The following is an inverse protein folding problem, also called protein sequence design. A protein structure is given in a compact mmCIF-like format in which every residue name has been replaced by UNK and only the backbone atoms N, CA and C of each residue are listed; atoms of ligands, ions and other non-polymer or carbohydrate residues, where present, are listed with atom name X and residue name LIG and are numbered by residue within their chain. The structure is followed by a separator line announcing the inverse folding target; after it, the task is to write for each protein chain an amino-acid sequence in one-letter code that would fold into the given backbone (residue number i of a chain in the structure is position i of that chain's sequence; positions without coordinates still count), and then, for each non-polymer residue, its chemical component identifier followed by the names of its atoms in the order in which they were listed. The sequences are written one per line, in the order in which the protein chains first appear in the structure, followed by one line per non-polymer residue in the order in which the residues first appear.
data_IF_369777809343
#
_entry.id   IF_369777809343
#
_cell.length_a   1.000
_cell.length_b   1.000
_cell.length_c   1.000
_cell.angle_alpha   90.00
_cell.angle_beta   90.00
_cell.angle_gamma   90.00
#
_symmetry.space_group_name_H-M   'P 1'
#
loop_
_entity.id
_entity.type
_entity.pdbx_description
1 polymer ?
#
# COMPACT_ATOMS: atom_id res chain seq x y z
N UNK A 1 39.26 19.03 7.96
CA UNK A 1 38.25 17.77 7.89
C UNK A 1 38.85 17.53 9.21
N UNK A 2 37.13 17.35 10.34
CA UNK A 2 37.32 16.40 11.21
C UNK A 2 36.81 15.43 10.47
N UNK A 3 37.49 13.96 10.50
CA UNK A 3 36.81 12.89 10.09
C UNK A 3 35.86 12.64 11.30
N UNK A 4 35.35 12.05 11.73
CA UNK A 4 34.54 11.24 12.68
C UNK A 4 34.64 9.87 12.77
N UNK A 5 35.47 10.00 13.55
CA UNK A 5 36.07 8.16 14.38
C UNK A 5 34.91 7.36 14.80
N UNK A 6 35.31 6.20 14.26
CA UNK A 6 34.44 4.79 14.39
C UNK A 6 33.50 5.00 15.50
N UNK A 7 32.16 4.59 15.19
CA UNK A 7 31.11 4.53 16.08
C UNK A 7 30.08 3.26 14.85
N UNK A 8 30.51 2.19 14.64
CA UNK A 8 29.34 1.33 13.75
C UNK A 8 28.09 1.30 14.27
N UNK A 9 27.60 2.42 14.14
CA UNK A 9 26.32 1.54 13.75
C UNK A 9 25.53 1.12 12.90
N UNK A 10 25.42 -0.43 13.17
CA UNK A 10 24.67 -1.31 12.02
C UNK A 10 23.48 -1.21 12.60
N UNK A 11 22.35 -0.12 11.23
CA UNK A 11 21.23 -0.44 11.36
C UNK A 11 20.47 -1.85 10.92
N UNK A 12 20.10 -2.83 11.59
CA UNK A 12 19.21 -4.00 11.25
C UNK A 12 18.05 -3.51 11.38
N UNK A 13 17.48 -2.09 11.47
CA UNK A 13 16.30 -1.93 11.36
C UNK A 13 15.36 -1.53 10.00
N UNK A 14 14.32 -2.77 9.99
CA UNK A 14 13.07 -2.62 9.63
C UNK A 14 12.53 -1.24 9.07
N UNK A 15 13.19 -0.38 7.37
CA UNK A 15 12.77 1.34 7.63
C UNK A 15 11.18 0.49 7.74
N UNK A 16 10.62 1.78 8.36
CA UNK A 16 9.30 2.16 8.36
C UNK A 16 8.83 2.74 7.21
N UNK A 17 7.88 1.80 6.23
CA UNK A 17 7.03 2.07 4.84
C UNK A 17 6.28 3.03 5.22
N UNK A 18 6.52 4.11 5.10
CA UNK A 18 5.78 5.32 4.88
C UNK A 18 4.89 5.59 4.06
N UNK A 19 3.85 4.84 3.61
CA UNK A 19 2.47 5.10 3.18
C UNK A 19 1.64 5.90 3.60
N UNK A 20 1.54 7.17 3.20
CA UNK A 20 1.14 8.24 3.42
C UNK A 20 -0.78 8.28 3.19
N UNK A 21 -0.98 7.70 3.49
CA UNK A 21 -2.63 7.97 2.93
C UNK A 21 -3.63 6.97 3.60
N UNK A 22 -4.51 6.66 3.26
CA UNK A 22 -6.08 5.53 3.26
C UNK A 22 -5.91 4.37 2.64
N UNK A 23 -5.39 3.17 3.04
CA UNK A 23 -5.82 2.23 2.59
C UNK A 23 -7.31 1.45 3.02
N UNK A 24 -7.77 0.81 1.97
CA UNK A 24 -9.15 0.64 2.09
C UNK A 24 -9.35 -0.62 1.25
N UNK A 25 -9.74 -1.81 2.07
CA UNK A 25 -10.21 -2.69 1.92
C UNK A 25 -11.19 -2.83 1.51
N UNK A 26 -11.62 -3.23 0.29
CA UNK A 26 -13.32 -3.86 -0.58
C UNK A 26 -13.18 -4.65 -0.78
N UNK A 27 -14.39 -5.68 -0.28
CA UNK A 27 -14.96 -6.84 -1.05
C UNK A 27 -16.18 -5.99 -1.51
N UNK A 28 -16.20 -6.50 -2.76
CA UNK A 28 -17.75 -5.85 -3.87
C UNK A 28 -17.77 -7.49 -4.65
N UNK A 29 -19.20 -7.61 -4.30
CA UNK A 29 -19.77 -8.79 -5.37
C UNK A 29 -19.73 -7.80 -7.36
N UNK A 30 -19.08 -8.58 -8.44
CA UNK A 30 -19.12 -8.00 -9.65
C UNK A 30 -19.29 -8.80 -10.51
N UNK A 31 -20.00 -8.77 -11.57
CA UNK A 31 -21.01 -9.98 -12.12
C UNK A 31 -19.72 -9.34 -13.78
N UNK A 32 -19.16 -10.32 -14.09
CA UNK A 32 -18.43 -10.44 -15.48
C UNK A 32 -19.40 -11.61 -16.44
N UNK A 33 -19.77 -11.00 -17.40
CA UNK A 33 -20.24 -11.92 -18.70
C UNK A 33 -21.24 -13.16 -17.92
N UNK A 34 -22.13 -12.61 -17.22
CA UNK A 34 -22.85 -13.21 -16.72
C UNK A 34 -22.93 -14.16 -15.78
N UNK A 35 -21.58 -13.88 -14.99
CA UNK A 35 -21.01 -14.68 -13.34
C UNK A 35 -20.96 -14.01 -12.63
N UNK A 36 -21.71 -14.06 -11.92
CA UNK A 36 -20.88 -13.24 -10.14
C UNK A 36 -20.26 -14.32 -9.57
N UNK A 37 -19.68 -13.05 -8.87
CA UNK A 37 -18.21 -13.23 -8.28
C UNK A 37 -17.71 -12.20 -6.82
N UNK A 38 -16.73 -12.92 -6.08
CA UNK A 38 -16.77 -11.91 -5.29
C UNK A 38 -15.19 -11.43 -5.13
N UNK A 39 -15.16 -10.66 -5.38
CA UNK A 39 -14.03 -9.40 -5.34
C UNK A 39 -13.09 -8.71 -4.58
N UNK A 40 -12.07 -9.05 -4.03
CA UNK A 40 -11.52 -8.71 -3.14
C UNK A 40 -10.34 -7.16 -4.03
N UNK A 41 -11.17 -5.79 -3.26
CA UNK A 41 -10.25 -5.15 -3.84
C UNK A 41 -9.28 -4.03 -2.84
N UNK A 42 -7.84 -3.59 -3.07
CA UNK A 42 -7.18 -2.97 -2.26
C UNK A 42 -6.88 -1.40 -3.02
N UNK A 43 -7.54 -0.34 -2.19
CA UNK A 43 -7.12 1.02 -2.85
C UNK A 43 -6.68 1.82 -2.11
N UNK A 44 -5.64 2.38 -2.37
CA UNK A 44 -4.67 3.72 -2.11
C UNK A 44 -5.10 5.23 -2.18
N UNK A 45 -5.46 5.53 -1.15
CA UNK A 45 -5.84 6.76 -1.31
C UNK A 45 -5.39 8.29 -0.72
N UNK A 46 -5.14 9.07 -1.25
CA UNK A 46 -4.52 10.35 -0.76
C UNK A 46 -5.14 11.66 -1.15
N UNK A 47 -6.44 11.81 -0.28
CA UNK A 47 -7.44 12.85 -0.60
C UNK A 47 -6.69 14.57 -0.18
N UNK A 48 -5.82 14.68 0.36
CA UNK A 48 -5.06 15.96 0.10
C UNK A 48 -4.23 15.82 -1.43
N UNK A 49 -4.04 14.86 -2.27
CA UNK A 49 -3.41 15.16 -3.83
C UNK A 49 -4.82 14.80 -4.91
N UNK A 50 -6.50 14.27 -4.14
CA UNK A 50 -7.50 13.76 -4.74
C UNK A 50 -7.27 12.67 -5.22
N UNK A 51 -5.86 11.80 -5.61
CA UNK A 51 -5.58 10.57 -5.61
C UNK A 51 -5.96 9.46 -5.13
N UNK A 52 -6.21 8.39 -6.14
CA UNK A 52 -6.90 7.31 -5.64
C UNK A 52 -6.37 6.40 -6.72
N UNK A 53 -5.77 5.50 -6.43
CA UNK A 53 -5.30 3.90 -6.74
C UNK A 53 -5.51 2.64 -6.57
N UNK A 54 -5.95 1.75 -7.42
CA UNK A 54 -6.11 0.21 -7.55
C UNK A 54 -5.03 -0.53 -6.95
N UNK A 55 -3.96 -0.67 -5.91
CA UNK A 55 -3.24 -1.50 -6.10
C UNK A 55 -3.04 -3.45 -5.99
N UNK A 56 -4.91 -3.75 -6.10
CA UNK A 56 -4.63 -5.09 -5.82
C UNK A 56 -5.95 -5.25 -6.55
N UNK A 57 -6.36 -6.38 -7.29
CA UNK A 57 -7.55 -6.48 -7.13
C UNK A 57 -7.59 -7.92 -7.54
N UNK A 58 -8.13 -8.89 -6.99
CA UNK A 58 -8.23 -10.09 -6.94
C UNK A 58 -9.92 -10.63 -6.96
N UNK A 59 -10.15 -11.85 -7.39
CA UNK A 59 -11.46 -12.80 -7.32
C UNK A 59 -11.32 -13.91 -5.85
N UNK A 60 -12.40 -13.67 -5.41
CA UNK A 60 -11.86 -15.14 -4.06
C UNK A 60 -13.36 -15.81 -4.11
#
# INVERSE_FOLDING_TARGET
MPKPTSSSKRWCGVRPKNVAGFNYWLILEATDKGVTNNNEAVVWEKAWMSYRNLTSFRHV
#
